data_IF_637162492315
#
_entry.id   IF_637162492315
#
_cell.length_a   1.000
_cell.length_b   1.000
_cell.length_c   1.000
_cell.angle_alpha   90.00
_cell.angle_beta   90.00
_cell.angle_gamma   90.00
#
_symmetry.space_group_name_H-M   'P 1'
#
loop_
_entity.id
_entity.type
_entity.pdbx_description
1 polymer ?
#
# COMPACT_ATOMS: atom_id res chain seq x y z
N UNK A 1 -12.61 -1.61 3.39
CA UNK A 1 -11.54 -2.00 3.13
C UNK A 1 -11.74 -2.97 3.18
N UNK A 2 -11.29 -4.23 2.52
CA UNK A 2 -11.76 -5.82 1.96
C UNK A 2 -10.77 -6.68 3.33
N UNK A 3 -10.14 -6.16 4.29
CA UNK A 3 -9.94 -6.51 5.74
C UNK A 3 -10.10 -6.04 6.64
N UNK A 4 -11.12 -5.21 6.64
CA UNK A 4 -11.66 -4.71 7.66
C UNK A 4 -12.86 -6.04 8.52
N UNK A 5 -13.21 -6.77 8.32
CA UNK A 5 -13.91 -7.59 7.98
C UNK A 5 -13.35 -8.46 9.19
N UNK A 6 -11.93 -9.41 8.63
CA UNK A 6 -11.49 -10.17 9.15
C UNK A 6 -10.80 -9.38 10.87
N UNK A 7 -10.53 -8.07 10.42
CA UNK A 7 -9.87 -7.46 11.92
C UNK A 7 -11.18 -6.96 12.72
N UNK A 8 -12.02 -6.69 12.35
CA UNK A 8 -13.33 -6.95 13.15
C UNK A 8 -13.40 -8.12 13.94
N UNK A 9 -13.28 -8.89 13.05
CA UNK A 9 -13.52 -10.31 14.19
C UNK A 9 -11.92 -10.28 14.88
N UNK A 10 -10.77 -10.13 15.03
CA UNK A 10 -9.72 -10.38 15.33
C UNK A 10 -9.82 -9.58 16.66
N UNK A 11 -10.40 -8.23 16.77
CA UNK A 11 -10.73 -7.56 17.71
C UNK A 11 -11.85 -8.05 18.46
N UNK A 12 -13.01 -8.50 18.22
CA UNK A 12 -13.80 -9.19 18.56
C UNK A 12 -13.03 -10.16 19.66
N UNK A 13 -12.34 -11.32 18.99
CA UNK A 13 -11.57 -12.21 19.52
C UNK A 13 -10.62 -11.61 20.68
N UNK A 14 -9.90 -11.17 20.53
CA UNK A 14 -8.96 -9.83 21.82
C UNK A 14 -10.11 -9.62 22.88
N UNK A 15 -10.54 -8.92 22.50
CA UNK A 15 -12.00 -7.89 23.17
C UNK A 15 -12.06 -8.98 24.23
N UNK A 16 -12.98 -10.61 23.92
CA UNK A 16 -12.88 -11.39 24.30
C UNK A 16 -12.64 -12.44 25.66
N UNK A 17 -10.73 -12.14 25.07
CA UNK A 17 -9.76 -12.50 26.01
C UNK A 17 -9.46 -11.30 26.74
N UNK A 18 -9.58 -10.31 26.78
CA UNK A 18 -9.18 -9.04 27.75
C UNK A 18 -10.74 -9.05 28.91
N UNK A 19 -11.53 -9.42 28.27
CA UNK A 19 -12.80 -9.54 29.09
C UNK A 19 -12.41 -10.63 30.50
N UNK A 20 -12.45 -11.71 29.77
CA UNK A 20 -12.23 -13.08 30.79
C UNK A 20 -10.84 -13.05 31.39
N UNK A 21 -9.72 -11.94 31.44
CA UNK A 21 -8.92 -11.50 32.28
C UNK A 21 -9.33 -10.15 33.20
N UNK A 22 -10.18 -9.90 33.11
CA UNK A 22 -11.36 -8.72 34.33
C UNK A 22 -10.82 -7.45 33.97
N UNK A 23 -10.62 -7.73 32.22
CA UNK A 23 -10.58 -6.44 31.35
C UNK A 23 -12.13 -5.54 31.08
N UNK A 24 -11.94 -4.64 30.64
CA UNK A 24 -13.11 -3.63 30.05
C UNK A 24 -13.33 -4.27 28.86
N UNK A 25 -14.24 -4.38 27.85
CA UNK A 25 -14.68 -4.27 26.41
C UNK A 25 -13.90 -2.88 25.83
N UNK A 26 -14.42 -2.84 24.67
CA UNK A 26 -13.85 -1.82 23.95
C UNK A 26 -15.14 -1.50 22.59
N UNK A 27 -14.91 -0.26 22.56
CA UNK A 27 -15.61 0.29 21.48
C UNK A 27 -15.02 0.34 20.20
N UNK A 28 -15.95 0.02 18.83
CA UNK A 28 -15.23 -0.25 16.93
C UNK A 28 -16.70 0.58 16.63
N UNK A 29 -16.36 1.57 16.23
CA UNK A 29 -16.90 2.51 14.93
C UNK A 29 -16.32 2.03 13.54
N UNK A 30 -17.90 1.09 13.12
CA UNK A 30 -18.42 0.88 11.86
C UNK A 30 -18.27 2.21 10.67
N UNK A 31 -17.23 2.24 9.69
CA UNK A 31 -17.62 3.48 8.91
C UNK A 31 -17.63 3.30 7.78
N UNK A 32 -17.77 3.34 6.27
CA UNK A 32 -17.72 3.19 4.86
C UNK A 32 -15.92 3.19 4.56
N UNK A 33 -15.83 4.75 4.27
CA UNK A 33 -14.32 4.86 4.88
C UNK A 33 -14.46 6.41 3.97
N UNK A 34 -13.15 7.09 4.07
CA UNK A 34 -13.26 8.53 3.59
C UNK A 34 -11.91 9.20 2.87
N UNK A 35 -11.03 8.13 2.36
CA UNK A 35 -9.54 8.23 1.93
C UNK A 35 -9.86 7.81 0.71
N UNK A 36 -10.76 7.41 -0.16
CA UNK A 36 -10.83 6.91 -1.84
C UNK A 36 -9.59 7.12 -2.60
N UNK A 37 -9.71 8.61 -2.50
CA UNK A 37 -8.81 9.35 -3.49
C UNK A 37 -7.30 9.30 -3.31
N UNK A 38 -6.94 9.42 -2.04
CA UNK A 38 -6.07 9.34 -1.59
C UNK A 38 -5.07 8.06 -1.90
N UNK A 39 -6.12 6.70 -1.49
CA UNK A 39 -5.61 5.41 -1.58
C UNK A 39 -5.49 4.69 -3.08
N UNK A 40 -6.47 5.48 -4.39
CA UNK A 40 -6.27 5.74 -5.67
C UNK A 40 -4.85 6.90 -6.06
N UNK A 41 -4.15 7.82 -5.45
CA UNK A 41 -3.34 8.14 -5.70
C UNK A 41 -2.34 7.12 -5.46
N UNK A 42 -1.84 6.76 -4.21
CA UNK A 42 -1.32 5.63 -3.26
C UNK A 42 -0.39 4.63 -4.23
N UNK A 43 -1.88 3.72 -4.60
CA UNK A 43 -1.87 3.45 -5.36
C UNK A 43 -1.66 2.75 -6.75
N UNK A 44 -1.64 4.05 -7.70
CA UNK A 44 -0.62 4.44 -9.04
C UNK A 44 0.45 5.07 -8.83
N UNK A 45 0.72 5.31 -8.41
CA UNK A 45 2.50 5.84 -7.81
C UNK A 45 3.12 5.01 -7.35
N UNK A 46 2.60 3.58 -6.60
CA UNK A 46 3.67 2.75 -5.79
C UNK A 46 3.40 1.61 -6.91
N UNK A 47 2.79 1.21 -8.11
CA UNK A 47 1.98 0.39 -9.06
C UNK A 47 1.61 -0.68 -7.79
N UNK A 48 0.88 -0.44 -6.63
CA UNK A 48 0.02 -1.60 -5.79
C UNK A 48 -0.93 -1.38 -5.83
N UNK A 49 -2.10 -2.85 -5.59
CA UNK A 49 -3.24 -3.28 -6.27
C UNK A 49 -3.81 -2.12 -4.85
N UNK A 50 -5.10 -1.24 -5.61
CA UNK A 50 -5.78 -0.52 -4.33
C UNK A 50 -6.22 -1.36 -3.66
N UNK A 51 -6.10 -0.81 -2.23
CA UNK A 51 -6.12 -1.62 -1.32
C UNK A 51 -8.00 -1.55 -0.58
N UNK A 52 -8.57 -0.50 -0.93
CA UNK A 52 -10.21 -0.90 -0.84
C UNK A 52 -10.94 -1.30 -1.76
N UNK A 53 -12.13 -1.63 -1.51
CA UNK A 53 -12.88 -2.04 -2.64
C UNK A 53 -12.66 -1.30 -3.77
N UNK A 54 -12.87 -1.78 -4.83
CA UNK A 54 -13.11 -0.94 -6.33
C UNK A 54 -14.60 -0.41 -6.03
N UNK A 55 -15.74 -0.69 -5.71
CA UNK A 55 -17.00 -0.47 -5.89
C UNK A 55 -17.87 0.39 -4.69
N UNK A 56 -18.26 0.89 -5.31
CA UNK A 56 -19.40 1.14 -3.71
C UNK A 56 -20.35 0.00 -3.33
N UNK A 57 -20.62 -0.63 -4.10
CA UNK A 57 -21.77 -2.19 -3.66
C UNK A 57 -21.00 -3.12 -3.03
N UNK A 58 -19.76 -3.15 -3.27
CA UNK A 58 -19.24 -4.32 -2.29
C UNK A 58 -18.43 -3.40 -0.84
N UNK A 59 -18.30 -2.13 -0.96
CA UNK A 59 -18.57 -1.57 0.35
C UNK A 59 -19.08 -1.44 1.14
N UNK A 60 -20.48 -1.29 0.82
CA UNK A 60 -21.68 -1.54 1.31
C UNK A 60 -22.19 -2.87 1.53
N UNK A 61 -22.07 -3.61 0.72
CA UNK A 61 -21.79 -5.21 0.90
C UNK A 61 -21.16 -5.43 2.13
N UNK A 62 -19.90 -5.50 1.89
CA UNK A 62 -19.06 -5.54 3.75
C UNK A 62 -19.39 -4.66 4.99
N UNK A 63 -20.37 -3.41 4.73
CA UNK A 63 -20.52 -2.53 5.39
C UNK A 63 -21.46 -3.47 6.45
N UNK A 64 -22.57 -4.36 5.12
CA UNK A 64 -23.94 -5.27 5.97
C UNK A 64 -23.23 -6.70 6.92
N UNK A 65 -22.19 -6.91 6.26
CA UNK A 65 -21.51 -8.26 7.04
C UNK A 65 -21.11 -7.78 8.53
N UNK A 66 -20.02 -6.68 8.29
CA UNK A 66 -19.39 -5.69 9.53
C UNK A 66 -20.70 -5.85 10.42
N UNK A 67 -21.90 -5.40 10.32
CA UNK A 67 -23.09 -5.40 10.92
C UNK A 67 -23.77 -6.17 11.54
N UNK A 68 -23.47 -7.03 10.67
CA UNK A 68 -24.00 -8.32 11.63
C UNK A 68 -22.95 -9.21 12.56
N UNK A 69 -22.03 -9.15 12.46
CA UNK A 69 -20.80 -9.14 13.52
C UNK A 69 -20.92 -8.41 14.75
N UNK A 70 -21.82 -7.31 14.63
CA UNK A 70 -21.58 -5.68 15.74
C UNK A 70 -23.06 -6.74 16.38
N UNK A 71 -24.20 -6.96 15.63
CA UNK A 71 -25.32 -7.35 16.24
C UNK A 71 -25.17 -9.05 16.84
N UNK A 72 -24.67 -9.77 16.35
CA UNK A 72 -24.52 -10.85 17.18
C UNK A 72 -23.96 -11.21 18.93
N UNK A 73 -25.18 -11.32 19.28
CA UNK A 73 -25.42 -11.74 21.02
C UNK A 73 -23.80 -11.43 21.45
N UNK A 74 -23.02 -12.26 21.10
CA UNK A 74 -21.90 -12.97 21.69
C UNK A 74 -20.83 -11.87 21.67
N UNK A 75 -21.15 -11.59 20.28
CA UNK A 75 -19.72 -10.53 20.07
C UNK A 75 -20.39 -8.86 20.60
N UNK A 76 -21.53 -8.57 20.72
CA UNK A 76 -22.11 -7.65 21.05
C UNK A 76 -22.03 -7.21 23.00
N UNK A 77 -21.84 -8.59 23.46
CA UNK A 77 -21.19 -8.71 25.00
C UNK A 77 -20.09 -8.05 25.46
N UNK A 78 -18.99 -7.89 24.45
CA UNK A 78 -17.64 -7.66 24.86
C UNK A 78 -17.18 -6.59 24.05
N UNK A 79 -17.73 -6.13 23.06
CA UNK A 79 -17.50 -4.90 22.07
C UNK A 79 -19.51 -3.97 21.89
N UNK A 80 -19.01 -2.78 22.03
CA UNK A 80 -20.19 -1.53 21.92
C UNK A 80 -19.85 -1.04 20.25
N UNK A 81 -20.27 -1.21 19.44
CA UNK A 81 -20.29 -1.12 18.29
C UNK A 81 -21.18 0.52 17.74
N UNK A 82 -20.56 1.58 17.36
CA UNK A 82 -21.48 2.80 16.68
C UNK A 82 -21.47 2.15 15.15
N UNK A 83 -22.43 2.45 14.64
CA UNK A 83 -22.95 2.57 13.65
C UNK A 83 -22.82 3.58 12.79
N UNK A 84 -21.92 3.97 11.90
CA UNK A 84 -21.52 5.48 11.66
C UNK A 84 -21.94 5.43 10.47
N UNK A 85 -23.32 6.22 9.80
CA UNK A 85 -23.56 6.07 7.98
C UNK A 85 -24.79 7.63 8.40
N UNK A 86 -24.80 8.13 7.17
CA UNK A 86 -26.31 8.58 6.85
C UNK A 86 -27.18 8.19 5.76
N UNK A 87 -27.05 6.82 5.31
CA UNK A 87 -27.25 5.89 4.46
C UNK A 87 -28.62 5.61 5.60
N UNK A 88 -30.09 5.88 5.11
CA UNK A 88 -31.41 5.48 6.05
C UNK A 88 -31.88 3.88 5.74
N UNK A 89 -31.14 3.48 3.99
CA UNK A 89 -31.47 2.09 4.62
C UNK A 89 -30.03 1.04 5.23
N UNK A 90 -29.06 1.88 5.43
CA UNK A 90 -28.47 1.03 6.30
C UNK A 90 -28.86 1.38 7.73
N UNK A 91 -28.99 2.27 8.32
CA UNK A 91 -29.55 2.89 9.55
C UNK A 91 -30.86 1.86 9.97
N UNK A 92 -31.77 1.84 8.98
CA UNK A 92 -33.48 0.79 8.84
C UNK A 92 -32.92 -0.76 9.14
N UNK A 93 -31.94 -0.82 8.41
CA UNK A 93 -31.42 -2.16 8.23
C UNK A 93 -30.91 -2.52 9.63
N UNK A 94 -30.04 -1.89 10.24
CA UNK A 94 -29.41 -1.85 11.44
C UNK A 94 -30.13 -2.03 12.57
N UNK A 95 -31.04 -0.96 12.67
CA UNK A 95 -32.32 -0.93 14.15
C UNK A 95 -32.60 -1.90 13.81
N UNK A 96 -33.43 -2.48 12.66
CA UNK A 96 -34.63 -3.58 12.32
C UNK A 96 -33.37 -5.26 13.11
N UNK A 97 -31.77 -5.01 12.86
CA UNK A 97 -31.08 -6.53 13.02
C UNK A 97 -30.61 -6.45 14.18
N UNK A 98 -30.58 -5.56 15.11
CA UNK A 98 -30.13 -4.90 16.53
C UNK A 98 -31.45 -5.38 17.61
N UNK A 99 -32.45 -5.05 17.16
CA UNK A 99 -33.87 -5.29 17.87
C UNK A 99 -34.26 -6.91 17.73
N UNK A 100 -34.18 -7.59 16.98
CA UNK A 100 -34.07 -9.06 16.16
C UNK A 100 -33.24 -9.43 17.42
N UNK A 101 -31.89 -9.26 17.48
CA UNK A 101 -30.73 -10.28 17.88
C UNK A 101 -31.11 -9.64 19.63
N UNK A 102 -31.67 -8.59 19.93
CA UNK A 102 -31.96 -8.00 21.42
C UNK A 102 -30.63 -7.01 22.01
N UNK A 103 -30.26 -6.43 20.90
CA UNK A 103 -28.66 -5.70 21.29
C UNK A 103 -28.82 -4.26 21.26
N UNK A 104 -29.54 -3.64 21.49
CA UNK A 104 -29.88 -2.45 21.20
C UNK A 104 -29.51 -1.40 22.03
N UNK A 105 -29.35 -1.76 23.15
CA UNK A 105 -28.26 -1.35 24.11
C UNK A 105 -26.59 -1.14 24.07
N UNK A 106 -26.17 -2.42 23.13
CA UNK A 106 -24.59 -2.46 22.44
C UNK A 106 -24.17 -2.21 21.36
N UNK A 107 -25.44 -1.33 19.96
CA UNK A 107 -25.23 -1.38 18.78
C UNK A 107 -26.08 0.19 18.74
N UNK A 108 -25.05 1.19 18.61
CA UNK A 108 -25.55 2.71 18.40
C UNK A 108 -25.43 3.54 17.11
N UNK A 109 -26.16 4.05 17.17
CA UNK A 109 -25.62 5.35 15.95
C UNK A 109 -24.79 5.91 15.87
N UNK A 110 -24.33 6.69 14.99
CA UNK A 110 -23.59 7.66 14.96
C UNK A 110 -23.54 8.43 13.44
N UNK A 111 -23.72 9.97 13.83
CA UNK A 111 -23.73 10.66 12.50
C UNK A 111 -22.86 11.84 12.48
N UNK A 112 -22.29 12.79 11.48
CA UNK A 112 -21.53 13.73 11.43
C UNK A 112 -22.57 14.48 11.56
N UNK A 113 -22.02 15.70 12.85
CA UNK A 113 -22.72 16.74 13.39
C UNK A 113 -22.97 18.10 11.82
N UNK A 114 -24.45 18.61 11.60
CA UNK A 114 -24.17 19.83 10.45
C UNK A 114 -24.47 19.34 9.32
N UNK A 115 -24.71 17.79 8.90
CA UNK A 115 -25.25 17.49 7.25
C UNK A 115 -26.22 16.96 6.92
N UNK A 116 -27.45 16.35 8.18
CA UNK A 116 -28.26 15.69 7.32
C UNK A 116 -29.53 16.30 9.04
N UNK A 117 -29.57 17.28 9.27
CA UNK A 117 -29.87 17.54 11.05
C UNK A 117 -31.58 16.65 11.23
N UNK A 118 -32.55 17.11 10.01
CA UNK A 118 -33.95 16.44 10.09
C UNK A 118 -33.96 15.22 10.12
N UNK A 119 -32.86 14.22 9.74
CA UNK A 119 -33.23 12.48 9.80
C UNK A 119 -32.52 12.20 10.91
N UNK A 120 -31.04 12.64 11.57
CA UNK A 120 -30.57 12.94 12.47
C UNK A 120 -31.51 12.61 13.77
N UNK A 121 -32.33 14.18 13.89
CA UNK A 121 -33.18 13.89 14.57
C UNK A 121 -34.20 12.47 14.88
N UNK A 122 -34.98 12.25 13.62
CA UNK A 122 -35.34 10.90 13.69
C UNK A 122 -34.94 9.62 14.09
N UNK A 123 -33.86 9.51 13.60
CA UNK A 123 -32.80 8.89 13.62
C UNK A 123 -32.51 8.36 15.53
N UNK A 124 -32.26 9.96 16.14
CA UNK A 124 -32.08 9.77 17.34
C UNK A 124 -33.39 9.03 18.26
N UNK A 125 -34.29 9.89 17.81
CA UNK A 125 -35.96 9.46 18.33
C UNK A 125 -35.91 7.97 18.19
N UNK A 126 -35.63 7.23 16.85
CA UNK A 126 -36.04 5.66 16.29
C UNK A 126 -34.99 4.93 17.24
N UNK A 127 -33.42 4.93 17.41
CA UNK A 127 -32.68 4.38 18.04
C UNK A 127 -32.72 4.46 19.71
N UNK A 128 -33.32 5.64 19.92
CA UNK A 128 -33.22 5.69 21.65
C UNK A 128 -31.77 6.01 21.99
N UNK A 129 -30.96 7.33 20.90
CA UNK A 129 -29.59 7.68 21.22
C UNK A 129 -28.89 8.02 19.98
N UNK A 130 -28.23 8.62 19.24
CA UNK A 130 -27.55 9.16 18.36
C UNK A 130 -25.97 9.67 18.87
N UNK A 131 -24.83 9.04 18.42
CA UNK A 131 -23.70 10.05 19.03
C UNK A 131 -23.36 10.65 17.59
N UNK A 132 -23.32 12.50 18.02
CA UNK A 132 -22.60 13.15 16.98
C UNK A 132 -21.31 13.48 16.92
N UNK A 133 -20.62 13.36 15.98
CA UNK A 133 -19.33 13.61 15.53
C UNK A 133 -19.32 15.36 15.40
N UNK A 134 -18.80 15.47 16.03
CA UNK A 134 -18.85 17.27 15.95
C UNK A 134 -17.13 17.59 16.06
N UNK A 135 -16.63 18.14 14.62
CA UNK A 135 -15.51 18.66 14.58
C UNK A 135 -15.04 20.15 15.12
N UNK A 136 -14.09 20.38 16.23
CA UNK A 136 -13.86 21.33 17.10
C UNK A 136 -12.74 22.02 16.72
N UNK A 137 -12.14 22.87 16.56
CA UNK A 137 -10.94 23.69 16.09
C UNK A 137 -10.75 24.97 17.02
N UNK A 138 -9.63 25.55 17.13
CA UNK A 138 -9.54 26.51 17.81
C UNK A 138 -9.51 27.84 16.55
N UNK A 139 -9.91 28.56 17.24
CA UNK A 139 -10.07 29.96 16.09
C UNK A 139 -8.88 30.43 14.73
N UNK A 140 -7.43 30.49 15.89
CA UNK A 140 -6.66 30.52 15.32
C UNK A 140 -6.07 29.02 14.28
N UNK A 141 -6.78 27.89 14.13
CA UNK A 141 -6.18 27.05 13.01
C UNK A 141 -7.87 26.72 12.03
N UNK A 142 -8.22 27.90 12.04
CA UNK A 142 -9.83 27.82 11.24
C UNK A 142 -9.30 27.25 9.63
N UNK A 143 -8.18 27.47 9.19
CA UNK A 143 -7.60 27.08 8.17
C UNK A 143 -7.42 25.35 8.15
N UNK A 144 -7.48 24.54 9.32
CA UNK A 144 -7.52 22.98 9.23
C UNK A 144 -9.37 22.99 8.63
N UNK A 145 -10.05 23.61 9.95
CA UNK A 145 -11.90 23.43 8.77
C UNK A 145 -12.48 23.32 7.51
N UNK A 146 -11.46 24.24 7.10
CA UNK A 146 -11.49 24.78 5.85
C UNK A 146 -11.50 23.22 4.60
N UNK A 147 -10.21 22.53 4.82
CA UNK A 147 -9.30 21.03 4.66
C UNK A 147 -10.57 20.20 4.82
N UNK A 148 -11.56 20.23 5.92
CA UNK A 148 -12.34 19.51 6.15
C UNK A 148 -13.49 19.39 5.47
N UNK A 149 -14.07 21.07 5.45
CA UNK A 149 -15.19 21.20 4.97
C UNK A 149 -14.64 21.02 3.46
N UNK A 150 -14.20 21.30 2.44
CA UNK A 150 -13.38 20.27 1.28
C UNK A 150 -13.78 19.03 0.76
N UNK A 151 -13.18 18.51 1.98
CA UNK A 151 -13.59 16.80 2.27
C UNK A 151 -14.91 16.44 2.43
N UNK A 152 -16.14 17.45 2.76
CA UNK A 152 -17.28 16.85 3.50
C UNK A 152 -17.94 17.24 2.07
N UNK A 153 -17.69 18.50 1.56
CA UNK A 153 -18.62 18.85 -0.32
C UNK A 153 -18.13 18.06 -0.98
N UNK A 154 -17.12 17.39 -1.19
CA UNK A 154 -16.41 16.62 -1.71
C UNK A 154 -17.43 14.77 -2.12
N UNK A 155 -16.89 14.69 -0.33
CA UNK A 155 -17.96 12.98 -0.18
C UNK A 155 -19.20 13.49 -0.62
N UNK A 156 -20.17 14.60 -0.28
CA UNK A 156 -21.29 14.70 -0.58
C UNK A 156 -22.18 14.84 -1.84
N UNK A 157 -21.51 15.40 -2.21
CA UNK A 157 -21.75 15.40 -4.08
C UNK A 157 -21.32 14.28 -5.21
N UNK A 158 -20.64 13.42 -4.80
CA UNK A 158 -20.52 12.52 -5.72
C UNK A 158 -21.38 11.58 -5.64
N UNK A 159 -21.62 10.98 -7.21
CA UNK A 159 -22.69 10.78 -8.02
C UNK A 159 -23.43 9.34 -7.47
N UNK A 160 -22.10 9.05 -6.50
CA UNK A 160 -22.59 7.60 -5.87
C UNK A 160 -23.16 7.95 -4.45
N UNK A 161 -22.81 8.80 -3.81
CA UNK A 161 -23.14 9.36 -2.53
C UNK A 161 -25.02 9.23 -2.39
N UNK A 162 -24.85 8.48 -1.02
CA UNK A 162 -26.90 8.53 -0.34
C UNK A 162 -27.10 10.41 -0.37
N UNK A 163 -25.96 10.61 0.56
CA UNK A 163 -26.27 12.12 0.87
C UNK A 163 -26.52 13.00 -0.48
N UNK A 164 -26.39 12.77 -1.28
CA UNK A 164 -26.79 13.44 -3.31
C UNK A 164 -28.28 13.14 -3.15
N UNK A 165 -28.49 11.97 -3.09
CA UNK A 165 -29.95 11.61 -3.47
C UNK A 165 -30.65 12.34 -2.60
N UNK A 166 -30.43 12.23 -0.77
CA UNK A 166 -31.16 12.71 0.33
C UNK A 166 -31.89 13.68 0.28
N UNK A 167 -31.63 14.91 -0.23
CA UNK A 167 -32.14 16.11 0.04
C UNK A 167 -33.80 15.94 -1.13
N UNK A 168 -33.84 15.37 -2.23
CA UNK A 168 -34.46 15.52 -3.38
C UNK A 168 -35.47 14.02 -3.36
N UNK A 169 -35.14 12.85 -2.73
CA UNK A 169 -35.74 11.95 -3.21
C UNK A 169 -36.83 11.30 -1.88
N UNK A 170 -37.56 10.85 -2.59
CA UNK A 170 -39.02 10.46 -1.73
C UNK A 170 -39.32 8.86 -2.04
N UNK A 171 -40.13 8.14 -1.35
CA UNK A 171 -40.68 7.06 -1.60
C UNK A 171 -40.94 6.81 -2.77
N UNK A 172 -40.41 5.71 -3.78
CA UNK A 172 -41.31 5.11 -5.12
C UNK A 172 -40.45 6.24 -6.21
N UNK A 173 -39.91 7.28 -5.98
CA UNK A 173 -39.22 7.76 -7.02
C UNK A 173 -37.49 6.99 -7.88
N UNK A 174 -37.25 7.83 -8.58
CA UNK A 174 -36.23 6.84 -9.82
C UNK A 174 -35.14 6.68 -8.65
N UNK A 175 -35.30 7.99 -7.80
CA UNK A 175 -33.46 7.71 -6.84
C UNK A 175 -33.73 6.98 -5.45
N UNK A 176 -34.50 7.01 -5.08
CA UNK A 176 -35.33 5.86 -4.42
C UNK A 176 -35.28 4.29 -4.66
N UNK A 177 -36.06 3.96 -6.23
CA UNK A 177 -35.99 2.95 -6.61
C UNK A 177 -34.15 2.90 -6.83
N UNK A 178 -32.98 3.52 -7.21
CA UNK A 178 -31.82 3.68 -7.12
C UNK A 178 -30.99 2.84 -6.14
N UNK A 179 -31.50 3.52 -5.05
CA UNK A 179 -30.87 2.94 -4.24
C UNK A 179 -31.38 2.29 -3.05
N UNK A 180 -32.78 2.23 -3.22
CA UNK A 180 -33.33 0.73 -2.72
C UNK A 180 -32.50 -1.10 -3.57
N UNK A 181 -32.37 -0.52 -4.70
CA UNK A 181 -31.84 -1.87 -5.59
C UNK A 181 -30.37 -1.97 -5.21
N UNK A 182 -29.25 -0.78 -4.72
CA UNK A 182 -28.31 -0.55 -4.40
C UNK A 182 -28.27 -1.29 -3.27
N UNK A 183 -29.22 -1.05 -2.20
CA UNK A 183 -29.22 -1.70 -1.00
C UNK A 183 -29.29 -3.32 -1.03
N UNK A 184 -30.43 -3.46 -2.16
CA UNK A 184 -30.90 -5.34 -2.19
C UNK A 184 -29.60 -5.40 -2.74
N UNK A 185 -28.86 -5.40 -3.85
CA UNK A 185 -27.74 -6.15 -4.35
C UNK A 185 -26.62 -5.84 -3.52
N UNK A 186 -26.15 -5.02 -2.40
CA UNK A 186 -25.29 -5.37 -1.44
C UNK A 186 -25.96 -6.21 -0.19
N UNK A 187 -26.65 -6.36 -0.04
CA UNK A 187 -27.48 -7.47 0.81
C UNK A 187 -27.36 -8.26 0.71
N UNK A 188 -27.57 -8.96 -1.14
CA UNK A 188 -27.63 -10.48 -1.53
C UNK A 188 -25.61 -10.91 -1.31
N UNK A 189 -24.78 -9.76 -1.75
CA UNK A 189 -23.51 -10.01 -2.04
C UNK A 189 -22.76 -10.38 -0.45
N UNK A 190 -23.33 -9.84 0.34
CA UNK A 190 -22.84 -9.45 1.84
C UNK A 190 -22.06 -10.99 2.32
N UNK A 191 -22.27 -12.03 1.71
CA UNK A 191 -21.82 -13.12 2.55
C UNK A 191 -20.68 -13.65 1.46
N UNK A 192 -20.53 -12.98 0.31
CA UNK A 192 -19.87 -13.50 -0.98
C UNK A 192 -18.87 -12.44 -1.30
N UNK A 193 -18.89 -10.92 -0.54
CA UNK A 193 -17.61 -10.27 -0.97
C UNK A 193 -16.67 -10.42 -0.49
N UNK A 194 -15.53 -10.72 -1.22
CA UNK A 194 -14.29 -10.52 -1.08
C UNK A 194 -13.66 -9.96 0.47
N UNK A 195 -13.46 -10.72 1.11
CA UNK A 195 -12.53 -10.62 2.64
C UNK A 195 -10.82 -10.94 2.42
N UNK A 196 -10.66 -9.81 3.82
CA UNK A 196 -9.22 -10.26 3.37
C UNK A 196 -8.40 -8.82 2.61
N UNK A 197 -7.20 -8.95 2.34
CA UNK A 197 -6.48 -7.69 2.40
C UNK A 197 -6.19 -7.95 0.53
N UNK A 198 -6.26 -7.08 -0.30
CA UNK A 198 -6.02 -6.98 -1.78
C UNK A 198 -4.50 -6.74 -2.05
N UNK A 199 -3.78 -6.30 -0.97
CA UNK A 199 -2.22 -6.63 -1.32
C UNK A 199 -1.62 -7.34 -0.77
N UNK A 200 -1.01 -7.90 -1.52
CA UNK A 200 -0.04 -9.64 -1.11
C UNK A 200 1.05 -9.78 -1.58
N UNK A 201 2.15 -8.66 -1.94
CA UNK A 201 3.27 -8.32 -1.34
C UNK A 201 3.64 -9.32 -0.77
N UNK A 202 4.86 -9.50 -0.79
CA UNK A 202 6.10 -10.85 -0.12
C UNK A 202 7.05 -10.83 -0.86
N UNK A 203 7.85 -10.15 -0.40
CA UNK A 203 9.49 -10.13 -0.86
C UNK A 203 10.36 -11.31 -0.79
N UNK A 204 9.28 -12.11 -0.09
CA UNK A 204 10.31 -13.89 0.36
C UNK A 204 9.64 -14.47 -1.04
N UNK A 205 8.50 -14.48 -1.31
CA UNK A 205 7.98 -15.33 -2.23
C UNK A 205 7.83 -15.37 -3.50
N UNK A 206 8.07 -13.94 -3.94
CA UNK A 206 8.22 -13.31 -5.45
C UNK A 206 9.11 -14.20 -6.57
N UNK A 207 8.61 -14.42 -7.59
CA UNK A 207 9.17 -14.97 -8.34
C UNK A 207 9.52 -13.99 -9.67
N UNK A 208 11.03 -13.35 -9.20
CA UNK A 208 11.50 -12.52 -10.24
C UNK A 208 11.48 -12.90 -11.86
N UNK A 209 10.38 -12.48 -12.77
CA UNK A 209 10.41 -12.77 -14.44
C UNK A 209 10.84 -11.40 -14.92
N UNK A 210 12.20 -11.67 -15.43
CA UNK A 210 12.51 -10.49 -16.72
C UNK A 210 10.99 -10.29 -17.76
N UNK A 211 10.61 -9.00 -17.82
CA UNK A 211 10.10 -7.94 -18.41
C UNK A 211 10.28 -8.35 -19.87
N UNK A 212 9.54 -8.90 -20.81
CA UNK A 212 9.44 -9.10 -21.97
C UNK A 212 9.44 -7.78 -22.96
N UNK A 213 11.13 -7.72 -23.85
CA UNK A 213 11.15 -6.63 -24.34
C UNK A 213 10.19 -5.62 -25.27
N UNK A 214 8.90 -6.00 -25.53
CA UNK A 214 8.27 -5.95 -26.64
C UNK A 214 6.85 -5.25 -24.97
N UNK A 215 7.13 -5.07 -24.31
CA UNK A 215 6.15 -5.08 -23.14
C UNK A 215 5.93 -3.39 -23.13
N UNK A 216 5.03 -3.09 -22.64
CA UNK A 216 4.64 -0.75 -22.40
C UNK A 216 5.66 -0.88 -20.89
N UNK A 217 5.90 -0.04 -20.84
CA UNK A 217 6.56 0.26 -19.34
C UNK A 217 5.97 1.14 -18.34
N UNK A 218 6.49 -0.55 -17.74
CA UNK A 218 5.59 0.30 -16.35
C UNK A 218 7.07 -0.03 -15.29
N UNK A 219 6.77 1.26 -14.50
CA UNK A 219 7.79 1.15 -13.24
C UNK A 219 7.64 -0.09 -12.44
N UNK A 220 8.60 -0.24 -11.51
CA UNK A 220 8.66 -2.05 -10.75
C UNK A 220 8.23 -1.16 -9.66
N UNK A 221 7.14 -2.50 -8.93
CA UNK A 221 6.84 -1.82 -7.75
C UNK A 221 7.50 -1.37 -6.56
N UNK A 222 7.48 -0.37 -5.81
CA UNK A 222 8.06 -0.34 -4.55
C UNK A 222 7.58 -1.36 -3.28
N UNK A 223 8.78 -1.39 -2.27
CA UNK A 223 8.01 -2.50 -1.66
C UNK A 223 7.15 -2.29 -0.52
N UNK A 224 6.20 -2.56 -0.52
CA UNK A 224 5.08 -2.49 0.75
C UNK A 224 5.24 -2.76 1.26
N UNK A 225 6.21 -1.97 2.60
CA UNK A 225 6.51 -1.99 4.07
C UNK A 225 4.73 -1.64 5.13
N UNK A 226 3.65 -1.23 4.68
CA UNK A 226 2.63 -1.50 5.24
C UNK A 226 2.32 -3.00 5.58
N UNK A 227 2.83 -4.15 4.66
CA UNK A 227 2.78 -5.55 4.94
C UNK A 227 3.77 -6.30 5.72
N UNK A 228 2.80 -6.87 7.01
CA UNK A 228 4.30 -7.38 7.77
C UNK A 228 4.76 -8.41 7.16
N UNK A 229 4.87 -9.47 6.43
CA UNK A 229 6.18 -10.04 5.38
C UNK A 229 7.23 -8.79 5.48
N UNK A 230 6.92 -7.87 4.36
CA UNK A 230 7.91 -7.28 3.68
C UNK A 230 8.41 -6.87 5.10
N UNK A 231 8.31 -5.93 6.16
CA UNK A 231 8.67 -5.84 7.83
C UNK A 231 9.46 -6.72 8.44
N UNK A 232 9.21 -7.82 7.98
CA UNK A 232 9.50 -9.06 8.56
C UNK A 232 10.68 -9.38 8.03
N UNK A 233 10.78 -9.11 6.24
CA UNK A 233 12.11 -9.61 5.63
C UNK A 233 12.93 -8.30 5.72
N UNK A 234 12.22 -6.87 5.71
CA UNK A 234 13.56 -5.98 6.32
C UNK A 234 14.22 -6.07 7.32
N UNK A 235 13.43 -6.62 8.36
CA UNK A 235 14.41 -6.76 10.20
C UNK A 235 15.44 -7.88 9.51
N UNK A 236 15.38 -9.12 9.37
CA UNK A 236 15.83 -10.05 9.15
C UNK A 236 17.28 -9.57 7.94
N UNK A 237 17.05 -8.61 7.13
CA UNK A 237 18.31 -8.14 6.29
C UNK A 237 19.28 -7.19 7.44
N UNK A 238 18.40 -6.34 7.95
CA UNK A 238 19.00 -5.57 8.84
C UNK A 238 19.80 -6.31 9.87
N UNK A 239 19.04 -7.66 10.40
CA UNK A 239 20.09 -8.15 11.34
C UNK A 239 20.82 -8.82 10.93
N UNK A 240 21.01 -9.61 9.95
CA UNK A 240 22.16 -10.96 8.97
C UNK A 240 22.99 -9.71 8.77
N UNK A 241 23.02 -8.31 8.06
CA UNK A 241 23.66 -7.56 7.65
C UNK A 241 24.63 -7.00 8.65
N UNK A 242 24.16 -6.71 9.89
CA UNK A 242 24.93 -6.26 11.47
C UNK A 242 26.17 -6.93 11.68
N UNK A 243 25.69 -8.75 11.53
CA UNK A 243 26.87 -9.98 12.05
C UNK A 243 27.31 -10.53 10.34
N UNK A 244 27.61 -9.54 9.31
CA UNK A 244 28.29 -10.16 8.50
C UNK A 244 29.42 -9.98 8.05
N UNK A 245 30.22 -10.94 8.19
CA UNK A 245 31.70 -11.13 7.60
C UNK A 245 32.56 -9.56 7.22
N UNK A 246 33.41 -9.08 7.21
CA UNK A 246 33.95 -7.82 6.62
C UNK A 246 34.47 -8.58 5.43
N UNK A 247 33.88 -8.28 4.36
CA UNK A 247 33.94 -8.76 2.93
C UNK A 247 35.16 -7.98 2.45
N UNK A 248 36.13 -8.49 1.51
CA UNK A 248 37.34 -8.32 0.51
C UNK A 248 36.92 -8.14 -0.72
N UNK A 249 36.35 -6.73 -1.23
CA UNK A 249 35.67 -6.66 -2.70
C UNK A 249 36.80 -6.80 -4.02
N UNK A 250 36.96 -7.70 -4.52
CA UNK A 250 37.95 -7.35 -5.67
C UNK A 250 37.84 -6.64 -6.88
N UNK A 251 38.49 -5.95 -7.72
CA UNK A 251 38.06 -5.26 -8.79
C UNK A 251 38.00 -6.66 -9.96
N UNK A 252 37.18 -5.85 -11.02
CA UNK A 252 36.95 -7.07 -12.07
C UNK A 252 36.85 -6.62 -13.10
N UNK A 253 38.20 -7.17 -13.92
CA UNK A 253 38.55 -6.57 -15.38
C UNK A 253 38.52 -7.94 -16.29
N UNK A 254 38.07 -7.55 -17.37
CA UNK A 254 38.01 -9.12 -18.27
C UNK A 254 36.95 -10.00 -18.17
N UNK A 255 36.04 -9.91 -17.00
CA UNK A 255 35.61 -11.25 -16.28
C UNK A 255 36.69 -11.93 -15.80
N UNK A 256 37.61 -11.78 -15.01
CA UNK A 256 38.09 -12.13 -13.82
C UNK A 256 38.41 -10.81 -12.40
N UNK A 257 38.03 -11.66 -11.53
CA UNK A 257 38.37 -10.98 -10.14
C UNK A 257 39.68 -10.91 -9.94
N UNK A 258 40.11 -10.33 -9.45
CA UNK A 258 41.81 -9.59 -9.05
C UNK A 258 41.87 -8.63 -7.32
N UNK A 259 41.94 -9.17 -6.67
CA UNK A 259 42.87 -8.40 -5.61
C UNK A 259 44.42 -7.52 -5.89
N UNK A 260 44.27 -6.64 -5.39
CA UNK A 260 45.60 -5.20 -5.70
C UNK A 260 46.10 -5.45 -4.14
N UNK A 261 47.10 -5.27 -3.86
CA UNK A 261 47.85 -5.28 -2.79
C UNK A 261 47.50 -3.79 -2.08
N UNK A 262 46.59 -2.84 -2.53
CA UNK A 262 46.21 -1.66 -1.56
C UNK A 262 45.04 -1.95 -1.81
N UNK A 263 44.16 -1.64 -0.82
CA UNK A 263 42.76 -2.07 0.23
C UNK A 263 42.28 -1.07 0.94
N UNK A 264 41.41 -0.42 0.92
CA UNK A 264 40.67 0.66 1.75
C UNK A 264 39.59 0.17 2.19
N UNK A 265 39.41 0.54 3.63
CA UNK A 265 37.95 0.54 4.37
C UNK A 265 36.94 1.18 4.26
N UNK A 266 35.93 0.78 3.62
CA UNK A 266 34.93 1.35 3.71
C UNK A 266 33.91 1.29 5.39
N UNK A 267 33.30 2.13 5.97
CA UNK A 267 32.97 2.01 7.29
C UNK A 267 31.45 2.45 7.56
N UNK A 268 31.01 1.29 8.26
CA UNK A 268 29.43 1.82 8.01
C UNK A 268 29.06 3.38 9.02
N UNK A 269 28.44 4.11 8.46
CA UNK A 269 28.13 5.62 8.88
C UNK A 269 27.58 5.88 10.36
N UNK A 270 26.54 4.49 10.41
CA UNK A 270 25.29 4.48 11.14
C UNK A 270 26.24 4.04 12.77
N UNK A 271 27.53 3.32 12.43
CA UNK A 271 28.30 2.81 13.57
C UNK A 271 29.46 3.21 13.31
N UNK A 272 30.37 4.73 13.72
CA UNK A 272 31.42 4.95 13.58
C UNK A 272 32.63 4.51 13.88
N UNK A 273 33.54 3.81 13.39
CA UNK A 273 34.58 2.98 13.54
C UNK A 273 34.53 1.89 13.54
N UNK A 274 33.40 0.96 13.04
CA UNK A 274 33.28 0.10 12.42
C UNK A 274 33.28 -0.30 10.91
N UNK A 275 34.36 -0.80 11.26
CA UNK A 275 35.05 -1.28 9.44
C UNK A 275 33.95 -2.43 9.06
N UNK A 276 32.99 -2.23 7.86
CA UNK A 276 32.14 -2.98 6.95
C UNK A 276 32.34 -4.13 5.74
N UNK A 277 33.45 -3.20 4.89
CA UNK A 277 33.99 -4.05 3.93
C UNK A 277 35.03 -3.31 3.77
N UNK A 278 36.28 -3.81 2.59
CA UNK A 278 37.42 -3.57 2.21
C UNK A 278 37.36 -3.96 0.58
N UNK A 279 38.06 -2.65 -0.53
CA UNK A 279 37.83 -2.75 -1.43
C UNK A 279 39.46 -2.74 -2.12
N UNK A 280 39.49 -3.41 -3.40
CA UNK A 280 40.78 -3.14 -3.51
C UNK A 280 40.83 -1.68 -4.60
N UNK A 281 41.71 -0.95 -4.64
CA UNK A 281 42.12 0.12 -5.57
C UNK A 281 42.74 -0.21 -6.48
N UNK A 282 42.10 -0.12 -7.77
CA UNK A 282 42.70 0.33 -9.14
C UNK A 282 44.08 1.19 -9.19
N UNK A 283 45.08 0.78 -9.94
CA UNK A 283 46.40 1.47 -10.10
C UNK A 283 46.52 2.25 -11.45
N UNK A 284 47.65 2.99 -12.06
CA UNK A 284 47.50 2.35 -13.61
C UNK A 284 47.65 1.73 -14.02
N UNK A 285 48.26 0.72 -13.66
CA UNK A 285 48.53 -0.87 -14.79
C UNK A 285 47.09 -1.23 -14.73
N UNK A 286 45.91 -1.58 -13.79
CA UNK A 286 44.74 -1.96 -14.09
C UNK A 286 43.64 -1.11 -14.83
N UNK A 287 43.56 0.44 -14.45
CA UNK A 287 43.15 1.15 -15.34
C UNK A 287 43.32 0.70 -17.13
N UNK A 288 44.98 0.49 -17.49
CA UNK A 288 45.07 0.26 -18.81
C UNK A 288 44.72 -1.18 -18.85
N UNK A 289 44.96 -2.03 -18.55
CA UNK A 289 44.39 -3.21 -18.46
C UNK A 289 42.70 -2.83 -18.66
N UNK A 290 41.86 -2.36 -18.23
CA UNK A 290 40.22 -2.33 -18.09
C UNK A 290 40.17 -1.33 -19.34
N UNK A 291 40.78 -0.72 -19.80
CA UNK A 291 40.84 0.23 -21.16
C UNK A 291 41.09 -0.30 -22.42
N UNK A 292 41.62 -1.45 -22.37
CA UNK A 292 42.31 -2.39 -23.55
C UNK A 292 41.41 -3.28 -23.75
N UNK A 293 40.76 -3.66 -22.48
CA UNK A 293 39.89 -4.46 -22.83
C UNK A 293 38.30 -4.60 -23.41
N UNK A 294 38.14 -2.81 -22.25
CA UNK A 294 36.86 -2.32 -23.33
C UNK A 294 36.93 -2.38 -24.87
N UNK A 295 38.37 -1.92 -25.23
CA UNK A 295 38.49 -1.36 -26.06
C UNK A 295 38.68 -2.86 -27.77
N UNK A 296 38.93 -3.89 -26.93
CA UNK A 296 39.07 -5.12 -27.26
C UNK A 296 37.65 -5.62 -27.51
N UNK A 297 36.88 -5.65 -26.48
CA UNK A 297 35.44 -5.55 -26.63
C UNK A 297 34.24 -5.07 -27.49
N UNK A 298 34.78 -4.05 -28.17
CA UNK A 298 34.01 -2.83 -28.62
C UNK A 298 33.34 -3.34 -29.77
N UNK A 299 34.21 -4.40 -30.92
CA UNK A 299 33.13 -4.53 -31.79
C UNK A 299 32.19 -5.65 -31.72
N UNK A 300 32.42 -6.51 -30.99
CA UNK A 300 31.78 -7.32 -29.87
C UNK A 300 30.19 -7.34 -29.57
N UNK A 301 30.80 -6.24 -28.66
CA UNK A 301 29.30 -5.27 -28.28
C UNK A 301 28.40 -4.49 -28.98
N UNK A 302 29.12 -4.08 -30.01
CA UNK A 302 28.57 -3.41 -31.55
C UNK A 302 27.45 -4.38 -31.93
N UNK A 303 28.24 -5.55 -32.34
CA UNK A 303 28.14 -6.44 -33.00
C UNK A 303 26.08 -7.62 -32.61
N UNK A 304 26.33 -7.29 -31.22
CA UNK A 304 24.94 -7.13 -30.39
C UNK A 304 23.25 -6.51 -30.64
N UNK A 305 23.62 -5.29 -31.59
CA UNK A 305 22.58 -4.83 -31.41
C UNK A 305 21.93 -4.04 -30.90
N UNK A 306 20.51 -3.38 -30.96
CA UNK A 306 20.30 -2.90 -30.26
C UNK A 306 18.79 -4.21 -28.97
N UNK A 307 18.64 -5.31 -29.65
CA UNK A 307 18.14 -6.25 -29.33
C UNK A 307 18.82 -7.42 -28.04
N UNK A 308 20.21 -7.69 -28.73
CA UNK A 308 21.02 -8.15 -27.69
C UNK A 308 21.70 -7.15 -26.65
N UNK A 309 21.53 -6.30 -26.97
CA UNK A 309 21.93 -5.11 -25.68
C UNK A 309 20.74 -5.14 -24.40
N UNK A 310 19.68 -4.64 -25.49
CA UNK A 310 18.30 -5.23 -24.72
C UNK A 310 17.84 -6.38 -23.72
N UNK A 311 18.56 -7.28 -24.25
CA UNK A 311 18.59 -8.77 -23.72
C UNK A 311 19.48 -8.97 -22.44
N UNK A 312 20.43 -7.68 -22.57
CA UNK A 312 21.66 -8.10 -21.28
C UNK A 312 21.26 -7.17 -20.16
N UNK A 313 20.47 -5.49 -20.63
CA UNK A 313 19.54 -5.46 -19.24
C UNK A 313 18.83 -5.75 -19.06
N UNK A 314 17.95 -6.40 -19.16
CA UNK A 314 16.68 -7.21 -18.85
C UNK A 314 16.72 -8.25 -17.99
N UNK A 315 18.09 -8.77 -18.45
CA UNK A 315 19.11 -9.73 -17.27
C UNK A 315 19.15 -8.90 -15.97
N UNK A 316 19.41 -7.73 -16.30
CA UNK A 316 20.00 -7.38 -14.80
C UNK A 316 19.33 -6.39 -14.39
N UNK A 317 17.97 -6.50 -14.76
CA UNK A 317 17.25 -5.79 -14.02
C UNK A 317 16.73 -6.70 -13.37
N UNK A 318 16.31 -8.24 -13.55
CA UNK A 318 15.91 -9.23 -13.18
C UNK A 318 17.20 -9.68 -12.17
N UNK A 319 18.07 -8.99 -12.09
CA UNK A 319 19.19 -9.84 -11.33
C UNK A 319 19.54 -8.68 -10.24
N UNK A 320 19.32 -7.38 -10.53
CA UNK A 320 19.16 -6.44 -9.30
C UNK A 320 17.68 -7.10 -8.28
N UNK A 321 16.35 -7.29 -9.13
CA UNK A 321 15.41 -7.48 -8.56
C UNK A 321 15.45 -8.72 -7.51
N UNK A 322 16.17 -9.72 -8.05
CA UNK A 322 16.28 -11.13 -7.62
C UNK A 322 17.62 -10.69 -5.97
N UNK A 323 18.17 -9.85 -6.22
CA UNK A 323 19.14 -9.31 -4.92
C UNK A 323 18.58 -8.37 -3.99
N UNK A 324 17.49 -7.27 -4.76
CA UNK A 324 17.02 -6.74 -4.10
C UNK A 324 17.18 -6.47 -2.63
N UNK A 325 17.12 -7.49 -2.05
CA UNK A 325 17.44 -7.63 -0.15
C UNK A 325 18.69 -7.51 0.16
N UNK A 326 19.42 -8.22 -0.44
CA UNK A 326 20.98 -7.84 -0.61
C UNK A 326 21.70 -6.49 -0.99
N UNK A 327 21.15 -5.58 -1.97
CA UNK A 327 21.36 -4.37 -2.24
C UNK A 327 21.02 -3.16 -1.61
N UNK A 328 19.79 -3.60 -0.50
CA UNK A 328 19.55 -2.78 0.49
C UNK A 328 19.92 -2.78 1.21
N UNK A 329 20.54 -4.20 1.86
CA UNK A 329 21.60 -4.71 3.09
C UNK A 329 23.09 -3.89 2.81
N UNK A 330 23.20 -3.60 1.76
CA UNK A 330 24.48 -2.87 1.48
C UNK A 330 24.24 -1.71 1.01
N UNK A 331 23.36 -0.88 0.53
CA UNK A 331 23.43 0.33 1.32
C UNK A 331 22.89 1.08 2.46
N UNK A 332 22.13 -0.08 3.18
CA UNK A 332 22.08 0.57 4.02
C UNK A 332 23.67 0.34 4.99
N UNK A 333 24.62 -0.59 4.74
CA UNK A 333 25.97 -0.58 5.43
C UNK A 333 26.88 0.38 5.05
N UNK A 334 27.28 0.57 3.80
CA UNK A 334 28.10 1.33 3.12
C UNK A 334 27.35 2.83 3.13
N UNK A 335 26.46 3.31 2.81
CA UNK A 335 25.91 4.91 3.01
C UNK A 335 25.17 4.86 3.95
N UNK A 336 24.49 4.19 5.01
CA UNK A 336 23.49 4.35 6.25
C UNK A 336 22.25 4.13 5.71
N UNK A 337 21.68 4.48 4.48
CA UNK A 337 20.37 4.66 3.95
C UNK A 337 19.42 4.07 4.59
N UNK A 338 18.11 5.04 5.33
CA UNK A 338 17.29 3.87 5.49
C UNK A 338 16.68 2.85 4.95
N UNK A 339 16.20 1.56 5.17
CA UNK A 339 14.97 1.06 4.35
C UNK A 339 14.56 1.52 2.97
N UNK A 340 13.45 2.39 3.31
CA UNK A 340 12.56 2.77 2.77
C UNK A 340 13.31 3.98 1.48
N UNK A 341 14.23 4.27 1.33
CA UNK A 341 15.14 4.99 0.42
C UNK A 341 16.23 3.92 0.10
N UNK A 342 16.67 3.08 0.73
CA UNK A 342 17.56 2.28 -0.18
C UNK A 342 16.58 1.41 -1.83
N UNK A 343 15.33 0.74 -0.72
CA UNK A 343 14.37 -0.18 -1.64
C UNK A 343 13.76 1.01 -3.16
N UNK A 344 13.40 2.17 -3.00
CA UNK A 344 13.18 3.19 -3.83
C UNK A 344 14.37 3.81 -4.99
N UNK A 345 15.94 3.23 -4.71
CA UNK A 345 16.92 3.52 -5.35
C UNK A 345 16.69 1.82 -6.37
N UNK A 346 16.76 1.01 -5.51
CA UNK A 346 17.01 -0.15 -5.93
C UNK A 346 15.60 -0.56 -7.47
N UNK A 347 14.35 0.15 -6.51
CA UNK A 347 13.47 0.09 -8.19
C UNK A 347 13.60 1.20 -9.21
N UNK A 348 14.43 2.12 -8.81
CA UNK A 348 14.98 3.24 -9.57
C UNK A 348 16.33 1.65 -10.67
N UNK A 349 17.06 1.85 -10.23
CA UNK A 349 17.70 1.11 -10.68
C UNK A 349 17.27 -0.17 -11.33
N UNK A 350 16.21 -0.55 -11.28
CA UNK A 350 15.84 -1.94 -12.42
C UNK A 350 14.91 -1.28 -13.51
N UNK A 351 14.01 0.06 -13.05
CA UNK A 351 13.60 1.26 -14.20
C UNK A 351 14.32 1.48 -14.97
N UNK A 352 15.27 1.72 -14.73
CA UNK A 352 16.36 2.12 -15.57
C UNK A 352 16.89 1.13 -16.70
N UNK A 353 17.61 0.45 -16.02
CA UNK A 353 17.74 -1.07 -17.05
C UNK A 353 16.23 -1.38 -17.79
N UNK A 354 15.33 -1.49 -17.51
CA UNK A 354 13.83 -1.89 -18.06
C UNK A 354 13.70 -0.78 -19.03
N UNK A 355 13.92 0.93 -18.97
CA UNK A 355 13.14 1.73 -19.77
C UNK A 355 14.05 1.95 -20.77
N UNK A 356 15.10 2.32 -20.87
CA UNK A 356 16.82 1.86 -22.11
C UNK A 356 16.68 0.61 -22.45
N UNK A 357 15.92 -0.92 -22.52
CA UNK A 357 16.09 -1.21 -23.14
C UNK A 357 15.04 -0.70 -24.17
N UNK A 358 14.02 -0.24 -24.26
CA UNK A 358 12.92 0.44 -25.40
C UNK A 358 12.77 0.81 -26.37
N UNK A 359 12.92 1.24 -27.42
CA UNK A 359 13.27 1.62 -28.36
C UNK A 359 12.17 2.91 -28.85
N UNK A 360 12.77 4.32 -28.70
CA UNK A 360 12.23 5.66 -29.31
C UNK A 360 12.26 5.51 -30.87
N UNK A 361 10.85 6.31 -31.82
CA UNK A 361 10.37 6.25 -32.90
C UNK A 361 12.34 6.78 -33.49
N UNK A 362 12.58 5.74 -34.53
CA UNK A 362 13.99 6.23 -34.62
C UNK A 362 13.65 7.49 -35.83
N UNK A 363 14.87 8.69 -35.79
CA UNK A 363 14.81 9.02 -36.03
C UNK A 363 16.08 9.54 -37.72
N UNK A 364 16.10 7.99 -37.90
CA UNK A 364 16.73 7.63 -38.79
C UNK A 364 18.39 7.94 -38.64
N UNK A 365 18.91 8.29 -37.64
CA UNK A 365 20.30 8.16 -37.20
C UNK A 365 20.95 6.43 -37.16
N UNK A 366 22.11 6.21 -37.80
CA UNK A 366 22.91 5.10 -37.51
C UNK A 366 23.50 5.32 -35.72
N UNK A 367 23.13 4.07 -35.16
CA UNK A 367 24.05 3.99 -34.04
C UNK A 367 25.32 3.93 -33.82
N UNK A 368 26.18 4.37 -33.31
CA UNK A 368 27.36 4.67 -33.64
C UNK A 368 27.76 4.55 -32.09
N UNK A 369 28.18 3.55 -30.69
CA UNK A 369 29.01 3.81 -30.08
C UNK A 369 29.62 5.08 -29.48
N UNK A 370 29.64 5.76 -28.50
CA UNK A 370 30.56 6.99 -28.27
C UNK A 370 31.91 6.36 -28.10
N UNK A 371 32.93 7.14 -28.30
CA UNK A 371 34.84 7.16 -27.89
C UNK A 371 35.25 6.35 -29.22
N UNK A 372 36.41 7.37 -29.71
CA UNK A 372 37.92 7.40 -29.97
C UNK A 372 38.71 6.84 -28.82
#
# INVERSE_FOLDING_TARGET
LPDAWPVQKDLIAWARQRVARGGAGIKIRIVKGANLAMESVEAELHDWPLAPYSSKEEVDANFKRMVHEACDPANAAVVRHGVASHNLFDIAYTLLLRAREGVDARVEFEMLEGMANHQARVVNESAGGLLLYAPVVNRDDFHSAIAYLVRRLDENTSEENFLRDLFGMKPGDDAWKRQEERFRRACARKDTVLAGPKRLQDRNRETVVALPLDAPFHNEADTDFSLPANRKWARELIEANRSAPIADIPLVIDGREEMTQHLEAGFDPSRPGVEAYRHALAGPEEIERALEAAVAARASWKALGFEGRGELLREVAAEIERTRGEAIATMLLDAGKAVSEADVEITEAIDFANYYTRRFPDDGAAFEPFAT
#
